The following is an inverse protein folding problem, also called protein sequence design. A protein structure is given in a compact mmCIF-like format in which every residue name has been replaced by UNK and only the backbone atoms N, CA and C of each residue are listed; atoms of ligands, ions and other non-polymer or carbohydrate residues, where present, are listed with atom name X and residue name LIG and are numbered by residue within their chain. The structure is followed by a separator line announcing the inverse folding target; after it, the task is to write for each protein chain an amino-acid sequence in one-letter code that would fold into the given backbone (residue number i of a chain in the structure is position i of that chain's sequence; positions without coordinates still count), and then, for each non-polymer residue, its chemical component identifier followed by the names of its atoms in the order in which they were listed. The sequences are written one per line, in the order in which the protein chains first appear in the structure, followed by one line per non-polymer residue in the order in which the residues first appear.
data_IF_905589821716
#
_entry.id   IF_905589821716
#
_cell.length_a   1.000
_cell.length_b   1.000
_cell.length_c   1.000
_cell.angle_alpha   90.00
_cell.angle_beta   90.00
_cell.angle_gamma   90.00
#
_symmetry.space_group_name_H-M   'P 1'
#
loop_
_entity.id
_entity.type
_entity.pdbx_description
1 polymer ?
#
# COMPACT_ATOMS: atom_id res chain seq x y z
N UNK A 1 35.43 -13.31 -4.74
CA UNK A 1 34.89 -13.98 -5.51
C UNK A 1 33.03 -14.26 -5.59
N UNK A 2 32.57 -14.80 -4.41
CA UNK A 2 30.99 -15.46 -4.26
C UNK A 2 30.16 -14.31 -4.42
N UNK A 3 30.68 -12.68 -3.57
CA UNK A 3 29.32 -11.67 -3.64
C UNK A 3 28.89 -11.35 -5.21
N UNK A 4 30.36 -11.42 -6.49
CA UNK A 4 30.08 -11.12 -7.37
C UNK A 4 29.25 -11.85 -8.33
N UNK A 5 29.28 -13.27 -8.12
CA UNK A 5 28.55 -14.18 -8.70
C UNK A 5 26.73 -13.96 -7.95
N UNK A 6 26.81 -13.58 -7.14
CA UNK A 6 25.62 -13.41 -6.77
C UNK A 6 24.72 -12.11 -7.34
N UNK A 7 25.69 -10.88 -7.67
CA UNK A 7 25.10 -10.18 -8.09
C UNK A 7 24.78 -10.39 -9.29
N UNK A 8 25.42 -11.15 -10.02
CA UNK A 8 25.77 -11.18 -11.88
C UNK A 8 24.25 -12.55 -12.01
N UNK A 9 24.05 -13.37 -10.70
CA UNK A 9 22.87 -13.92 -10.82
C UNK A 9 21.49 -13.09 -10.69
N UNK A 10 21.71 -12.25 -9.92
CA UNK A 10 20.37 -11.29 -9.73
C UNK A 10 19.93 -10.24 -10.48
N UNK A 11 20.89 -9.58 -10.57
CA UNK A 11 21.08 -8.39 -11.69
C UNK A 11 21.42 -7.90 -13.22
N UNK A 12 22.23 -9.65 -13.60
CA UNK A 12 23.04 -10.18 -14.84
C UNK A 12 23.88 -9.21 -14.83
N UNK A 13 24.88 -9.68 -16.12
CA UNK A 13 26.54 -9.13 -16.20
C UNK A 13 26.51 -8.00 -16.25
N UNK A 14 27.18 -7.39 -15.46
CA UNK A 14 27.98 -5.83 -15.72
C UNK A 14 29.06 -5.61 -16.61
N UNK A 15 28.96 -4.91 -17.56
CA UNK A 15 30.24 -4.45 -18.64
C UNK A 15 31.66 -3.93 -17.87
N UNK A 16 31.25 -3.34 -16.77
CA UNK A 16 32.11 -1.94 -16.24
C UNK A 16 32.60 -2.62 -14.95
N UNK A 17 32.35 -3.68 -14.37
CA UNK A 17 33.01 -4.50 -13.76
C UNK A 17 35.22 -4.51 -13.64
N UNK A 18 35.61 -4.83 -14.74
CA UNK A 18 36.65 -5.27 -14.85
C UNK A 18 38.08 -3.96 -15.47
N UNK A 19 37.28 -3.19 -15.50
CA UNK A 19 38.01 -1.61 -15.72
C UNK A 19 38.21 -0.71 -14.51
N UNK A 20 37.67 -0.67 -13.30
CA UNK A 20 38.31 0.08 -12.84
C UNK A 20 39.36 -0.13 -11.43
N UNK A 21 40.74 0.65 -11.70
CA UNK A 21 41.59 0.24 -10.42
C UNK A 21 41.27 0.43 -9.28
N UNK A 22 40.73 1.41 -9.14
CA UNK A 22 40.43 1.69 -7.15
C UNK A 22 39.20 1.15 -6.98
N UNK A 23 39.34 0.66 -5.85
CA UNK A 23 37.99 -0.17 -4.81
C UNK A 23 36.80 0.82 -4.82
N UNK A 24 37.07 2.64 -4.59
CA UNK A 24 35.40 3.03 -4.08
C UNK A 24 34.96 3.58 -5.58
N UNK A 25 36.29 3.61 -6.43
CA UNK A 25 35.69 3.56 -7.78
C UNK A 25 34.53 2.57 -8.54
N UNK A 26 34.97 1.59 -7.66
CA UNK A 26 34.46 0.25 -8.29
C UNK A 26 33.02 -0.22 -8.01
N UNK A 27 33.04 0.30 -6.07
CA UNK A 27 31.94 0.44 -5.22
C UNK A 27 30.61 1.48 -5.71
N UNK A 28 31.44 2.66 -6.37
CA UNK A 28 30.54 3.83 -6.90
C UNK A 28 29.61 3.26 -8.00
N UNK A 29 30.16 2.78 -9.10
CA UNK A 29 29.76 1.89 -10.37
C UNK A 29 28.68 0.91 -10.08
N UNK A 30 29.30 -0.05 -9.07
CA UNK A 30 28.82 -1.30 -8.41
C UNK A 30 27.10 -0.38 -7.72
N UNK A 31 27.66 0.24 -6.86
CA UNK A 31 26.11 1.11 -6.72
C UNK A 31 24.88 1.68 -7.48
N UNK A 32 25.84 2.50 -8.54
CA UNK A 32 25.04 3.06 -9.49
C UNK A 32 24.45 2.18 -10.50
N UNK A 33 24.98 1.16 -11.10
CA UNK A 33 24.46 -0.19 -11.60
C UNK A 33 23.24 -1.02 -10.73
N UNK A 34 23.38 -1.35 -9.54
CA UNK A 34 21.89 -2.11 -8.65
C UNK A 34 21.32 -1.19 -8.94
N UNK A 35 21.00 0.73 -8.52
CA UNK A 35 20.24 1.49 -8.36
C UNK A 35 19.62 1.28 -9.56
N UNK A 36 20.08 1.63 -10.72
CA UNK A 36 19.63 1.69 -12.22
C UNK A 36 18.64 0.75 -12.52
N UNK A 37 19.31 -0.82 -12.24
CA UNK A 37 19.09 -1.66 -12.36
C UNK A 37 17.41 -2.28 -11.78
N UNK A 38 17.56 -2.07 -10.49
CA UNK A 38 16.78 -1.73 -9.55
C UNK A 38 15.59 -1.04 -9.75
N UNK A 39 15.67 0.21 -10.16
CA UNK A 39 15.05 1.02 -10.90
C UNK A 39 14.19 0.71 -12.07
N UNK A 40 14.93 -0.12 -12.87
CA UNK A 40 13.82 -0.33 -14.14
C UNK A 40 13.20 -1.74 -13.42
N UNK A 41 13.90 -2.48 -13.16
CA UNK A 41 12.57 -3.24 -12.53
C UNK A 41 11.86 -3.08 -11.82
N UNK A 42 11.72 -2.11 -10.93
CA UNK A 42 10.47 -1.41 -10.04
C UNK A 42 9.86 -0.90 -10.99
N UNK A 43 10.06 0.11 -12.14
CA UNK A 43 9.05 0.60 -12.85
C UNK A 43 8.66 -0.45 -13.55
N UNK A 44 9.47 -1.54 -14.58
CA UNK A 44 8.52 -2.27 -14.91
C UNK A 44 7.26 -2.97 -13.93
N UNK A 45 7.69 -3.25 -13.05
CA UNK A 45 6.73 -3.85 -11.94
C UNK A 45 5.55 -3.37 -11.43
N UNK A 46 5.67 -1.61 -11.80
CA UNK A 46 4.33 -0.72 -11.11
C UNK A 46 3.69 -0.66 -12.54
N UNK A 47 4.70 -0.32 -13.57
CA UNK A 47 3.30 0.43 -14.82
C UNK A 47 2.95 -0.96 -14.99
N UNK A 48 3.68 -1.97 -14.55
CA UNK A 48 1.58 -3.31 -15.66
C UNK A 48 0.87 -3.64 -14.43
N UNK A 49 0.65 -2.40 -13.38
CA UNK A 49 -0.19 -2.74 -12.76
C UNK A 49 -1.17 -1.56 -13.16
N UNK A 50 -2.51 -1.84 -13.02
CA UNK A 50 -3.63 -0.56 -13.19
C UNK A 50 -3.70 0.65 -12.10
N UNK A 51 -3.88 -0.60 -10.99
CA UNK A 51 -3.99 0.67 -9.44
C UNK A 51 -3.02 0.89 -9.25
N UNK A 52 -1.91 0.86 -9.50
CA UNK A 52 -0.65 1.76 -9.53
C UNK A 52 -0.35 2.84 -10.96
N UNK A 53 -1.50 2.73 -11.64
CA UNK A 53 -1.34 3.66 -12.47
C UNK A 53 -0.97 5.25 -12.15
N UNK A 54 -1.33 6.08 -11.12
CA UNK A 54 -1.11 7.27 -10.50
C UNK A 54 0.34 7.31 -10.10
N UNK A 55 0.30 6.28 -9.37
CA UNK A 55 1.89 6.25 -8.75
C UNK A 55 3.10 6.00 -9.58
N UNK A 56 2.83 5.42 -10.81
CA UNK A 56 4.23 4.80 -11.56
C UNK A 56 4.26 6.12 -12.09
N UNK A 57 2.80 6.73 -12.45
CA UNK A 57 3.48 8.30 -13.26
C UNK A 57 4.08 8.79 -12.89
N UNK A 58 3.84 9.45 -11.41
CA UNK A 58 4.70 10.38 -10.77
C UNK A 58 5.52 10.15 -9.63
N UNK A 59 5.67 8.94 -9.30
CA UNK A 59 7.18 8.57 -9.05
C UNK A 59 7.99 8.03 -9.57
N UNK A 60 9.07 8.64 -8.90
CA UNK A 60 10.22 8.86 -9.91
C UNK A 60 11.31 7.71 -9.80
N UNK A 61 11.71 7.29 -8.43
CA UNK A 61 12.69 6.61 -8.05
C UNK A 61 11.78 5.74 -7.02
N UNK A 62 12.25 4.33 -6.51
CA UNK A 62 11.73 3.30 -5.34
C UNK A 62 12.65 4.40 -4.16
N UNK A 63 12.21 4.04 -3.28
CA UNK A 63 12.33 4.97 -2.07
C UNK A 63 11.68 5.10 -0.74
N UNK A 64 12.24 5.14 0.47
CA UNK A 64 12.04 5.57 1.49
C UNK A 64 11.32 7.35 1.78
N UNK A 65 10.42 7.67 1.94
CA UNK A 65 9.51 8.78 2.01
C UNK A 65 10.21 9.35 3.85
N UNK A 66 10.20 10.58 3.80
CA UNK A 66 10.66 10.88 5.44
C UNK A 66 9.36 11.22 6.11
N UNK A 67 7.76 11.66 5.35
CA UNK A 67 6.57 11.89 5.86
C UNK A 67 5.83 10.77 6.27
N UNK A 68 6.52 9.11 6.26
CA UNK A 68 6.11 8.16 6.66
C UNK A 68 6.95 7.77 7.90
N UNK A 69 5.93 7.87 9.22
CA UNK A 69 6.51 7.42 9.98
C UNK A 69 5.64 6.07 10.87
N UNK A 70 4.97 5.47 10.10
CA UNK A 70 4.36 3.72 10.32
C UNK A 70 2.89 4.24 11.40
N UNK A 71 2.75 4.84 11.18
CA UNK A 71 0.94 5.25 11.95
C UNK A 71 0.05 5.27 10.88
N UNK A 72 -0.99 5.29 11.62
CA UNK A 72 -2.31 5.08 10.80
C UNK A 72 -2.41 5.75 9.51
N UNK A 73 -2.34 7.02 9.78
CA UNK A 73 -2.48 8.05 8.49
C UNK A 73 -1.28 7.90 7.47
N UNK A 74 0.06 7.45 8.06
CA UNK A 74 0.83 6.62 6.86
C UNK A 74 0.32 5.47 6.16
N UNK A 75 -0.10 4.79 6.56
CA UNK A 75 -0.94 3.07 5.94
C UNK A 75 -2.06 3.63 5.05
N UNK A 76 -2.95 4.86 5.32
CA UNK A 76 -3.69 5.23 4.90
C UNK A 76 -3.47 5.78 3.80
N UNK A 77 -2.38 7.22 3.65
CA UNK A 77 -1.86 7.72 2.29
C UNK A 77 -1.10 6.87 1.70
N UNK A 78 -0.57 6.20 2.08
CA UNK A 78 0.43 4.81 1.44
C UNK A 78 -0.66 3.73 0.27
N UNK A 79 -1.83 3.75 1.56
CA UNK A 79 -3.42 2.87 0.34
C UNK A 79 -3.52 4.01 -1.01
N UNK A 80 -3.93 5.35 -0.40
CA UNK A 80 -4.41 6.36 -1.28
C UNK A 80 -3.59 6.37 -2.63
N UNK A 81 -2.15 6.62 -2.09
CA UNK A 81 -1.11 6.61 -3.38
C UNK A 81 -1.34 5.11 -4.06
N UNK A 82 -1.00 4.13 -4.00
CA UNK A 82 -1.39 2.98 -4.40
C UNK A 82 -2.92 2.44 -5.24
N UNK A 83 -3.73 3.32 -5.01
CA UNK A 83 -5.14 2.85 -5.07
C UNK A 83 -5.39 1.43 -4.18
N UNK A 84 -4.90 1.87 -3.45
CA UNK A 84 -5.70 0.48 -2.71
C UNK A 84 -6.45 0.70 -1.52
N UNK A 85 -6.94 2.29 -1.25
CA UNK A 85 -7.80 2.76 -0.42
C UNK A 85 -9.36 2.31 -0.18
N UNK A 86 -9.50 1.99 0.51
CA UNK A 86 -11.34 1.28 0.63
C UNK A 86 -12.09 1.99 0.79
N UNK A 87 -12.42 2.78 -0.36
CA UNK A 87 -13.70 3.68 -1.00
C UNK A 87 -14.66 3.02 -1.64
N UNK A 88 -15.64 3.41 -1.28
CA UNK A 88 -16.57 2.91 -1.71
C UNK A 88 -16.57 2.18 -3.45
N UNK A 89 -16.05 3.14 -4.05
CA UNK A 89 -15.81 2.56 -5.22
C UNK A 89 -14.76 1.50 -5.70
N UNK A 90 -13.61 1.65 -4.61
CA UNK A 90 -13.00 0.15 -5.05
C UNK A 90 -13.71 -0.72 -4.02
N UNK A 91 -14.47 -0.21 -3.40
CA UNK A 91 -15.21 -2.27 -2.76
C UNK A 91 -16.02 -2.23 -3.56
N UNK A 92 -17.20 -1.46 -4.63
CA UNK A 92 -17.71 -2.17 -5.92
C UNK A 92 -17.07 -2.98 -6.92
N UNK A 93 -15.47 -2.14 -7.17
CA UNK A 93 -15.09 -3.17 -7.93
C UNK A 93 -14.79 -4.90 -7.24
N UNK A 94 -14.23 -4.73 -5.91
CA UNK A 94 -14.24 -6.28 -5.54
C UNK A 94 -15.23 -7.11 -4.86
N UNK A 95 -16.42 -6.34 -5.06
CA UNK A 95 -17.71 -6.77 -3.69
C UNK A 95 -19.10 -6.41 -4.39
N UNK A 96 -19.05 -5.83 -5.75
CA UNK A 96 -20.98 -5.24 -6.60
C UNK A 96 -21.32 -4.83 -5.01
N UNK A 97 -20.77 -4.02 -4.18
CA UNK A 97 -21.56 -2.83 -3.32
C UNK A 97 -21.44 -1.54 -3.76
N UNK A 98 -22.69 -0.69 -3.69
CA UNK A 98 -23.04 0.50 -3.89
C UNK A 98 -21.99 1.46 -4.15
N UNK A 99 -21.28 2.44 -5.01
CA UNK A 99 -20.26 3.08 -5.17
C UNK A 99 -19.91 4.51 -4.47
N UNK A 100 -21.46 4.74 -4.19
CA UNK A 100 -22.09 5.99 -3.19
C UNK A 100 -21.19 6.28 -2.46
N UNK A 101 -20.55 7.55 -2.30
CA UNK A 101 -20.26 8.24 -0.72
C UNK A 101 -20.95 8.26 0.15
N UNK A 102 -20.55 7.63 1.29
CA UNK A 102 -21.38 7.56 2.57
C UNK A 102 -21.75 8.83 3.08
N UNK A 103 -20.54 9.22 3.27
CA UNK A 103 -20.68 11.22 3.83
C UNK A 103 -21.60 11.96 3.03
N UNK A 104 -21.41 11.96 1.78
CA UNK A 104 -22.08 13.24 0.94
C UNK A 104 -23.09 12.54 -0.10
N UNK A 105 -23.22 11.30 -0.21
CA UNK A 105 -24.32 10.75 -1.35
C UNK A 105 -24.13 10.98 -2.61
N UNK A 106 -22.48 11.54 -2.95
CA UNK A 106 -21.87 11.34 -3.84
C UNK A 106 -21.82 10.01 -4.53
N UNK A 107 -22.50 10.29 -5.97
CA UNK A 107 -22.47 8.76 -7.13
C UNK A 107 -21.01 8.16 -6.99
N UNK A 108 -19.89 8.42 -6.96
CA UNK A 108 -18.92 7.82 -6.43
C UNK A 108 -17.87 8.24 -5.90
N UNK A 109 -17.40 7.23 -4.80
CA UNK A 109 -16.52 7.74 -4.02
C UNK A 109 -15.18 7.28 -4.28
N UNK A 110 -14.44 7.65 -4.94
CA UNK A 110 -12.59 7.82 -5.42
C UNK A 110 -12.30 8.63 -4.64
N UNK A 111 -10.76 8.05 -4.83
CA UNK A 111 -9.69 9.37 -4.01
C UNK A 111 -9.96 10.07 -4.40
N UNK A 112 -9.68 11.08 -5.62
CA UNK A 112 -10.12 12.46 -5.97
C UNK A 112 -11.58 12.69 -5.15
N UNK A 113 -12.65 12.44 -5.23
CA UNK A 113 -13.30 12.66 -4.32
C UNK A 113 -13.08 12.70 -2.75
N UNK A 114 -12.64 12.09 -2.37
CA UNK A 114 -11.82 12.26 -0.89
C UNK A 114 -10.92 13.24 -0.62
N UNK A 115 -10.12 13.21 -1.49
CA UNK A 115 -9.26 14.35 -1.39
C UNK A 115 -9.27 15.61 -1.67
N UNK A 116 -10.41 15.91 -2.68
CA UNK A 116 -10.54 17.29 -3.37
C UNK A 116 -12.12 17.67 -3.23
N UNK A 117 -12.88 16.49 -3.18
CA UNK A 117 -14.14 16.73 -3.95
C UNK A 117 -15.39 16.44 -2.73
N UNK A 118 -14.79 15.77 -1.62
CA UNK A 118 -16.16 15.32 -0.84
C UNK A 118 -16.66 16.79 0.01
N UNK A 119 -17.79 17.43 0.28
CA UNK A 119 -17.73 18.49 0.80
C UNK A 119 -18.10 18.10 2.31
N UNK A 120 -18.17 16.89 2.39
CA UNK A 120 -18.28 16.95 4.28
C UNK A 120 -16.68 16.65 5.20
N UNK A 121 -16.02 16.79 3.96
CA UNK A 121 -14.67 16.58 4.57
C UNK A 121 -13.87 18.23 4.75
N UNK A 122 -14.64 18.99 3.49
CA UNK A 122 -13.82 19.78 3.22
C UNK A 122 -14.52 21.36 3.64
N UNK A 123 -14.08 22.14 4.77
CA UNK A 123 -14.96 23.46 5.00
C UNK A 123 -15.41 24.32 4.06
N UNK A 124 -14.12 24.52 3.18
CA UNK A 124 -14.23 25.56 1.94
C UNK A 124 -13.55 24.93 0.20
N UNK A 125 -14.36 25.40 -0.40
CA UNK A 125 -13.72 25.07 -1.74
C UNK A 125 -12.44 25.78 -1.70
N UNK A 126 -11.20 24.80 -1.62
CA UNK A 126 -9.65 25.10 -2.17
C UNK A 126 -9.45 24.86 -3.54
N UNK A 127 -8.99 26.10 -4.16
CA UNK A 127 -8.16 25.90 -5.07
C UNK A 127 -7.21 24.59 -4.90
N UNK A 128 -7.59 23.23 -4.81
CA UNK A 128 -7.13 22.40 -4.69
C UNK A 128 -5.79 22.06 -5.04
N UNK A 129 -4.50 21.45 -4.54
CA UNK A 129 -3.54 21.01 -5.61
C UNK A 129 -4.02 19.64 -6.14
N UNK A 130 -3.42 19.29 -7.44
CA UNK A 130 -3.90 18.15 -8.28
C UNK A 130 -3.14 17.04 -7.09
N UNK A 131 -4.33 15.90 -7.34
CA UNK A 131 -4.15 14.47 -6.56
C UNK A 131 -2.08 14.06 -6.61
N UNK A 132 -1.97 14.27 -7.60
CA UNK A 132 -0.41 13.55 -7.26
C UNK A 132 0.02 14.54 -6.42
N UNK A 133 0.27 15.98 -6.34
CA UNK A 133 0.63 16.68 -5.25
C UNK A 133 0.25 16.49 -3.75
N UNK A 134 -1.05 16.35 -3.85
CA UNK A 134 -1.79 15.43 -2.23
C UNK A 134 -1.21 14.83 -2.09
N UNK A 135 -0.53 13.75 -2.83
CA UNK A 135 -0.42 12.44 -2.37
C UNK A 135 1.15 12.63 -2.01
N UNK A 136 1.90 13.20 -2.42
CA UNK A 136 3.13 13.50 -2.24
C UNK A 136 4.17 12.74 -3.73
N UNK A 137 3.63 12.74 -4.40
CA UNK A 137 4.06 12.09 -5.73
C UNK A 137 4.32 13.37 -6.50
N UNK A 138 4.38 14.52 -6.49
CA UNK A 138 5.28 15.25 -8.04
C UNK A 138 5.05 16.84 -6.31
N UNK A 139 6.08 17.45 -6.77
CA UNK A 139 5.56 18.81 -6.25
C UNK A 139 6.90 18.73 -5.28
N UNK A 140 7.92 17.90 -4.89
CA UNK A 140 8.99 17.60 -3.46
C UNK A 140 9.95 18.61 -3.95
N UNK A 141 10.18 20.07 -4.67
CA UNK A 141 10.72 20.89 -4.08
C UNK A 141 10.01 21.76 -3.83
N UNK A 142 9.00 21.62 -3.78
CA UNK A 142 8.37 22.72 -3.08
C UNK A 142 7.90 22.96 -1.10
N UNK A 143 8.76 24.27 -1.16
CA UNK A 143 8.60 24.47 0.52
C UNK A 143 7.51 23.99 0.85
N UNK A 144 6.41 24.19 0.62
CA UNK A 144 4.97 23.40 1.59
C UNK A 144 4.86 21.90 1.48
N UNK A 145 5.73 20.99 0.54
CA UNK A 145 5.25 19.85 0.25
C UNK A 145 4.70 18.50 1.72
N UNK A 146 5.77 18.61 2.34
CA UNK A 146 5.65 18.23 3.74
C UNK A 146 4.41 18.40 4.47
N UNK A 147 4.07 19.52 4.45
CA UNK A 147 3.07 20.44 5.10
C UNK A 147 1.76 19.71 4.38
N UNK A 148 1.74 19.74 2.67
CA UNK A 148 0.59 19.41 1.98
C UNK A 148 0.78 17.76 2.63
N UNK A 149 1.59 17.25 2.40
CA UNK A 149 1.67 15.86 2.42
C UNK A 149 0.66 15.29 4.23
N UNK A 150 1.40 16.30 5.44
CA UNK A 150 0.34 15.97 6.61
C UNK A 150 -1.02 16.51 6.59
N UNK A 151 -1.43 17.38 5.85
CA UNK A 151 -2.82 18.18 5.35
C UNK A 151 -3.58 16.75 4.81
N UNK A 152 -2.96 16.11 4.47
CA UNK A 152 -3.60 15.05 3.45
C UNK A 152 -4.10 13.66 4.51
N UNK A 153 -2.32 13.24 5.19
CA UNK A 153 -2.88 12.52 5.91
C UNK A 153 -3.95 12.87 7.36
N UNK A 154 -4.01 13.75 7.81
CA UNK A 154 -5.10 14.30 8.78
C UNK A 154 -6.42 14.30 7.91
N UNK A 155 -6.88 14.37 6.69
CA UNK A 155 -7.94 14.03 5.84
C UNK A 155 -8.38 13.38 5.82
N UNK A 156 -7.53 12.41 5.71
CA UNK A 156 -7.34 10.63 5.19
C UNK A 156 -8.13 10.41 6.58
N UNK A 157 -7.40 10.23 8.06
CA UNK A 157 -8.10 10.02 9.22
C UNK A 157 -9.20 10.39 9.83
N UNK A 158 -9.80 11.78 9.20
CA UNK A 158 -11.39 12.19 9.43
C UNK A 158 -11.94 10.88 8.59
N UNK A 159 -11.43 11.50 7.17
CA UNK A 159 -12.41 9.97 6.54
C UNK A 159 -12.36 8.70 7.13
N UNK A 160 -11.50 8.25 7.38
CA UNK A 160 -11.70 6.65 7.81
C UNK A 160 -12.40 6.63 9.10
N UNK A 161 -12.46 7.88 10.03
CA UNK A 161 -12.82 7.80 11.41
C UNK A 161 -14.83 8.09 10.96
N UNK A 162 -14.87 9.11 10.15
CA UNK A 162 -16.38 9.38 9.64
C UNK A 162 -16.88 8.06 9.05
N UNK A 163 -16.08 7.91 8.28
CA UNK A 163 -16.84 6.51 7.47
C UNK A 163 -17.77 5.59 8.19
N UNK A 164 -16.51 4.70 9.60
CA UNK A 164 -16.87 3.99 10.09
C UNK A 164 -17.98 4.60 11.16
N UNK A 165 -18.10 5.62 12.12
CA UNK A 165 -19.17 6.17 12.47
C UNK A 165 -20.85 6.26 11.63
N UNK A 166 -20.53 6.16 10.33
CA UNK A 166 -21.91 6.26 9.53
C UNK A 166 -22.23 5.08 9.29
N UNK A 167 -20.84 4.01 8.84
CA UNK A 167 -21.63 2.16 8.94
C UNK A 167 -22.00 1.76 10.38
N UNK A 168 -21.51 2.57 11.59
CA UNK A 168 -22.10 2.12 12.72
C UNK A 168 -23.52 2.36 12.78
N UNK A 169 -23.74 3.53 12.70
CA UNK A 169 -25.57 4.10 12.59
C UNK A 169 -26.10 3.04 11.93
N UNK A 170 -26.37 3.10 10.41
CA UNK A 170 -26.63 1.94 9.97
C UNK A 170 -27.09 0.74 9.92
N UNK A 171 -26.19 0.13 10.90
CA UNK A 171 -25.90 -0.93 11.24
C UNK A 171 -26.93 -1.22 13.01
N UNK A 172 -27.30 -0.07 13.36
CA UNK A 172 -28.39 -0.24 15.01
C UNK A 172 -29.96 0.02 14.24
N UNK A 173 -30.03 1.02 12.63
CA UNK A 173 -31.05 0.92 12.13
C UNK A 173 -31.90 0.02 11.65
N UNK A 174 -31.36 -0.94 11.38
CA UNK A 174 -32.22 -2.31 10.96
C UNK A 174 -33.29 -2.50 11.90
N UNK A 175 -34.42 -2.25 12.18
CA UNK A 175 -35.48 -2.96 12.58
C UNK A 175 -35.97 -4.47 12.52
N UNK A 176 -35.34 -5.03 13.70
CA UNK A 176 -36.19 -6.53 13.74
C UNK A 176 -37.27 -6.22 13.67
N UNK A 177 -38.19 -6.86 12.46
CA UNK A 177 -39.25 -7.22 12.66
C UNK A 177 -39.41 -8.54 13.68
N UNK A 178 -40.31 -8.46 14.34
CA UNK A 178 -40.89 -9.49 14.99
C UNK A 178 -41.36 -10.60 14.20
N UNK A 179 -40.78 -11.46 13.49
CA UNK A 179 -41.17 -12.79 12.72
C UNK A 179 -42.53 -12.91 13.89
N UNK A 180 -43.42 -12.87 13.09
CA UNK A 180 -44.90 -13.04 13.50
C UNK A 180 -44.98 -14.72 13.55
N UNK A 181 -44.86 -15.80 14.32
CA UNK A 181 -45.08 -17.03 14.76
C UNK A 181 -46.10 -17.43 13.67
N UNK A 182 -45.89 -18.42 13.34
CA UNK A 182 -46.40 -19.38 12.33
C UNK A 182 -46.54 -20.68 13.16
N UNK A 183 -47.62 -21.46 13.02
CA UNK A 183 -47.97 -22.62 14.17
C UNK A 183 -47.04 -23.91 13.53
N UNK A 184 -46.57 -24.62 14.01
CA UNK A 184 -45.76 -25.66 13.82
C UNK A 184 -46.31 -26.73 14.05
N UNK A 185 -46.59 -27.30 12.12
CA UNK A 185 -46.90 -28.75 12.34
C UNK A 185 -45.72 -29.62 12.42
N UNK A 186 -45.73 -30.70 13.44
CA UNK A 186 -45.15 -31.79 13.46
C UNK A 186 -45.01 -32.79 12.59
N UNK A 187 -43.84 -32.56 11.39
CA UNK A 187 -44.07 -34.15 10.70
C UNK A 187 -42.04 -34.28 10.27
N UNK A 188 -41.85 -35.48 10.63
CA UNK A 188 -40.85 -36.23 10.77
C UNK A 188 -40.32 -36.77 9.77
N UNK A 189 -39.23 -36.34 8.78
CA UNK A 189 -38.70 -36.49 7.85
C UNK A 189 -37.97 -37.90 8.20
N UNK A 190 -38.04 -38.90 7.09
CA UNK A 190 -37.42 -40.55 6.80
C UNK A 190 -35.63 -40.53 6.55
N UNK A 191 -35.07 -41.18 7.03
CA UNK A 191 -33.69 -41.52 6.89
C UNK A 191 -33.64 -41.58 5.72
N UNK A 192 -32.44 -41.39 4.88
CA UNK A 192 -32.13 -41.43 3.56
C UNK A 192 -30.69 -40.99 3.49
N UNK A 193 -29.76 -42.35 3.13
CA UNK A 193 -28.21 -41.98 3.16
C UNK A 193 -27.83 -41.08 1.72
N UNK A 194 -26.94 -41.29 1.92
CA UNK A 194 -26.00 -41.04 0.71
C UNK A 194 -25.16 -39.68 0.21
N UNK A 195 -23.50 -40.17 0.84
CA UNK A 195 -22.30 -39.25 -0.18
C UNK A 195 -21.57 -38.18 0.29
N UNK A 196 -20.51 -38.59 0.82
CA UNK A 196 -19.33 -37.97 0.38
C UNK A 196 -18.89 -36.41 -0.19
N UNK A 197 -18.33 -35.84 0.59
CA UNK A 197 -17.23 -34.78 -0.02
C UNK A 197 -16.62 -33.69 1.21
N UNK A 198 -15.79 -34.16 1.99
CA UNK A 198 -14.29 -33.85 1.99
C UNK A 198 -13.97 -32.22 2.47
N UNK A 199 -13.10 -32.42 3.42
CA UNK A 199 -12.42 -31.33 4.27
C UNK A 199 -11.85 -30.43 2.92
N UNK A 200 -11.90 -29.08 3.29
CA UNK A 200 -10.85 -27.99 2.99
C UNK A 200 -10.95 -27.23 3.80
N UNK A 201 -10.30 -26.92 4.76
CA UNK A 201 -9.34 -25.56 5.78
C UNK A 201 -9.66 -24.74 4.87
N UNK A 202 -10.45 -23.58 5.37
CA UNK A 202 -9.80 -22.15 4.93
C UNK A 202 -8.36 -21.73 5.66
N UNK A 203 -7.47 -21.84 4.98
CA UNK A 203 -6.14 -21.11 5.10
C UNK A 203 -6.16 -20.24 4.68
N UNK A 204 -6.04 -19.25 6.08
CA UNK A 204 -5.90 -17.80 5.57
C UNK A 204 -4.54 -17.42 5.30
N UNK A 205 -4.41 -17.01 4.06
CA UNK A 205 -3.25 -16.50 3.26
C UNK A 205 -2.36 -15.54 4.21
N UNK A 206 -1.53 -16.19 4.58
CA UNK A 206 -0.09 -15.63 5.69
C UNK A 206 1.17 -15.14 4.37
N UNK A 207 0.67 -14.12 4.49
CA UNK A 207 1.07 -13.43 3.19
C UNK A 207 1.86 -11.93 4.03
N UNK A 208 2.48 -12.21 4.78
CA UNK A 208 3.45 -11.15 5.69
C UNK A 208 4.45 -11.67 6.73
N UNK A 209 5.38 -12.43 6.01
CA UNK A 209 6.41 -12.79 6.45
C UNK A 209 7.37 -13.63 5.77
N UNK A 210 7.98 -12.14 5.26
CA UNK A 210 9.40 -13.05 4.48
C UNK A 210 10.76 -12.63 5.31
N UNK A 211 10.76 -13.56 6.01
CA UNK A 211 12.20 -13.23 7.06
C UNK A 211 13.75 -12.63 6.38
N UNK A 212 13.66 -12.67 4.96
CA UNK A 212 14.77 -12.08 4.06
C UNK A 212 15.02 -10.46 4.20
N UNK A 213 14.10 -9.43 4.82
CA UNK A 213 14.07 -8.51 5.46
C UNK A 213 15.08 -8.00 6.77
N UNK A 214 14.53 -8.97 7.55
CA UNK A 214 15.79 -8.98 8.97
C UNK A 214 17.13 -9.27 8.36
N UNK A 215 17.33 -10.14 7.69
CA UNK A 215 18.80 -10.40 7.63
C UNK A 215 19.51 -9.39 6.64
N UNK A 216 18.44 -8.65 5.74
CA UNK A 216 19.53 -7.04 5.16
C UNK A 216 20.14 -6.27 6.53
N UNK A 217 18.90 -5.78 7.11
CA UNK A 217 19.29 -4.83 8.49
C UNK A 217 20.55 -5.34 9.24
N UNK A 218 20.64 -6.76 9.57
CA UNK A 218 21.38 -7.47 10.28
C UNK A 218 23.22 -7.29 9.73
N UNK A 219 22.38 -7.37 8.41
CA UNK A 219 24.52 -7.62 7.52
C UNK A 219 24.65 -5.88 7.64
N UNK A 220 23.93 -4.97 7.20
CA UNK A 220 24.13 -3.62 7.59
C UNK A 220 24.98 -3.23 8.64
N UNK A 221 24.57 -3.85 10.04
CA UNK A 221 24.85 -3.12 11.43
C UNK A 221 26.67 -3.47 11.80
N UNK A 222 27.02 -4.65 11.13
CA UNK A 222 27.84 -5.74 11.55
C UNK A 222 29.34 -5.62 10.38
N UNK A 223 29.52 -4.14 10.17
CA UNK A 223 30.83 -3.92 9.37
C UNK A 223 31.51 -2.50 10.09
N UNK A 224 31.10 -2.40 11.17
CA UNK A 224 31.14 -1.24 12.11
C UNK A 224 32.82 -1.86 12.92
N UNK A 225 32.98 -3.17 13.14
CA UNK A 225 33.86 -3.80 13.77
C UNK A 225 34.62 -4.25 13.03
N UNK A 226 35.82 -3.99 12.76
CA UNK A 226 37.60 -4.86 13.15
C UNK A 226 38.51 -3.83 13.38
N UNK A 227 39.55 -4.43 13.95
CA UNK A 227 40.31 -4.36 14.80
C UNK A 227 41.26 -3.19 14.62
N UNK A 228 41.54 -2.10 15.79
CA UNK A 228 42.71 -1.01 15.49
C UNK A 228 44.01 -2.73 16.02
N UNK A 229 44.55 -2.67 14.48
CA UNK A 229 46.30 -3.55 14.81
C UNK A 229 47.03 -2.96 14.59
N UNK A 230 47.39 -1.94 15.99
CA UNK A 230 48.77 -1.23 15.98
C UNK A 230 50.05 -1.85 15.69
N UNK A 231 51.00 -1.85 14.99
CA UNK A 231 52.10 -2.13 14.73
C UNK A 231 53.29 -1.10 13.89
N UNK A 232 54.59 -0.93 14.64
CA UNK A 232 55.53 -0.78 14.27
C UNK A 232 55.79 0.73 14.27
#
# INVERSE_FOLDING_TARGET
MQRLATLESKFGPNPKFQQTKKESEWRQEVNEWITQISTDIWRKAVTKKHSLSCYATHKLAPGCEPYYRGDKSSALLFQARTGSLATQQRRHELFDSEPSCRLCGAAEETVTHVLQDCPRLHDKPRTSPSLPELLGLSGQTEENHFDRVNYTKDLLLRWDRLNREVATTSARETPHTPSSAAPRTDTPPPCGNGSKQTDEKLAVPVMLQDPSREQWLRQSTSITELPNTAAG
#
